data_IF_015595391342
#
_entry.id   IF_015595391342
#
_cell.length_a   1.000
_cell.length_b   1.000
_cell.length_c   1.000
_cell.angle_alpha   90.00
_cell.angle_beta   90.00
_cell.angle_gamma   90.00
#
_symmetry.space_group_name_H-M   'P 1'
#
loop_
_entity.id
_entity.type
_entity.pdbx_description
1 polymer ?
#
# COMPACT_ATOMS: atom_id res chain seq x y z
N UNK A 1 9.01 5.09 5.86
CA UNK A 1 7.50 4.85 5.74
C UNK A 1 7.13 4.55 6.85
N UNK A 2 6.59 5.07 7.70
CA UNK A 2 6.06 5.33 9.30
C UNK A 2 5.37 3.78 9.87
N UNK A 3 6.06 3.37 10.63
CA UNK A 3 6.12 1.99 11.63
C UNK A 3 5.27 2.23 12.09
N UNK A 4 3.84 2.67 12.20
CA UNK A 4 2.85 3.00 13.22
C UNK A 4 1.72 2.21 12.49
N UNK A 5 2.02 1.60 11.11
CA UNK A 5 0.35 0.72 10.82
C UNK A 5 0.97 -0.65 9.90
N UNK A 6 2.14 -0.95 10.25
CA UNK A 6 2.56 -2.30 10.01
C UNK A 6 2.59 -3.16 11.16
N UNK A 7 1.48 -2.96 12.33
CA UNK A 7 1.18 -4.32 13.23
C UNK A 7 1.57 -5.23 12.14
N UNK A 8 2.90 -6.09 13.01
CA UNK A 8 3.27 -6.71 12.29
C UNK A 8 2.56 -8.44 11.92
N UNK A 9 2.21 -8.50 10.83
CA UNK A 9 1.25 -9.34 10.03
C UNK A 9 1.17 -10.84 10.52
N UNK A 10 1.28 -11.13 11.46
CA UNK A 10 1.39 -12.75 12.01
C UNK A 10 0.89 -12.86 12.53
N UNK A 11 -0.77 -12.24 12.95
CA UNK A 11 -1.91 -12.31 14.05
C UNK A 11 -2.96 -13.04 13.09
N UNK A 12 -2.61 -12.94 11.36
CA UNK A 12 -3.72 -14.02 10.41
C UNK A 12 -3.27 -15.61 10.36
N UNK A 13 -1.81 -15.78 10.93
CA UNK A 13 -1.53 -17.18 11.30
C UNK A 13 -2.02 -17.96 12.23
N UNK A 14 -2.52 -19.33 11.98
CA UNK A 14 -3.45 -19.83 12.47
C UNK A 14 -2.24 -20.41 13.77
N UNK A 15 -2.30 -20.02 15.28
CA UNK A 15 -1.50 -20.04 16.16
C UNK A 15 -2.48 -21.23 16.78
N UNK A 16 -4.07 -22.02 16.86
CA UNK A 16 -4.35 -22.59 17.91
C UNK A 16 -5.28 -23.67 17.25
N UNK A 17 -5.13 -24.67 17.75
CA UNK A 17 -5.59 -26.05 16.76
C UNK A 17 -7.21 -26.80 16.44
N UNK A 18 -8.04 -25.39 16.85
CA UNK A 18 -9.31 -25.25 15.98
C UNK A 18 -10.07 -24.17 15.95
N UNK A 19 -10.63 -23.70 14.68
CA UNK A 19 -11.11 -22.75 14.06
C UNK A 19 -12.20 -22.22 15.48
N UNK A 20 -13.06 -22.68 16.18
CA UNK A 20 -14.28 -22.46 16.93
C UNK A 20 -12.54 -21.15 18.09
N UNK A 21 -11.71 -22.08 18.56
CA UNK A 21 -10.98 -21.58 19.15
C UNK A 21 -10.27 -19.86 18.73
N UNK A 22 -10.31 -19.98 17.56
CA UNK A 22 -9.78 -18.36 17.44
C UNK A 22 -10.77 -17.34 17.11
N UNK A 23 -11.92 -17.87 16.60
CA UNK A 23 -12.90 -17.07 16.86
C UNK A 23 -13.23 -16.66 18.45
N UNK A 24 -13.25 -17.51 19.19
CA UNK A 24 -13.87 -17.28 20.38
C UNK A 24 -12.24 -16.10 20.93
N UNK A 25 -11.44 -17.06 20.84
CA UNK A 25 -10.23 -15.71 21.17
C UNK A 25 -10.14 -14.46 20.41
N UNK A 26 -10.51 -14.23 19.20
CA UNK A 26 -10.65 -12.74 18.89
C UNK A 26 -12.19 -11.76 19.20
N UNK A 27 -13.16 -12.72 19.74
CA UNK A 27 -13.66 -11.95 20.37
C UNK A 27 -13.99 -11.86 21.71
N UNK A 28 -13.23 -12.60 22.32
CA UNK A 28 -12.69 -12.01 23.45
C UNK A 28 -11.56 -10.78 23.84
N UNK A 29 -10.48 -10.95 22.63
CA UNK A 29 -10.23 -10.02 22.27
C UNK A 29 -10.77 -8.80 22.11
N UNK A 30 -11.58 -8.82 20.99
CA UNK A 30 -12.40 -7.39 20.74
C UNK A 30 -13.24 -6.74 21.83
N UNK A 31 -14.17 -7.57 22.56
CA UNK A 31 -15.28 -7.63 23.27
C UNK A 31 -14.74 -7.68 24.66
N UNK A 32 -13.60 -8.40 25.04
CA UNK A 32 -13.43 -8.23 26.48
C UNK A 32 -11.68 -8.20 26.55
N UNK A 33 -11.20 -7.07 26.21
CA UNK A 33 -9.71 -6.59 26.25
C UNK A 33 -9.21 -6.44 27.92
N UNK A 34 -7.85 -7.00 27.86
CA UNK A 34 -7.21 -6.42 28.96
C UNK A 34 -7.58 -5.31 29.66
N UNK A 35 -7.18 -4.38 28.98
CA UNK A 35 -7.55 -3.15 29.44
C UNK A 35 -8.48 -2.51 29.87
N UNK A 36 -9.31 -2.59 31.11
CA UNK A 36 -10.13 -2.10 31.52
C UNK A 36 -10.82 -0.76 30.77
N UNK A 37 -10.03 -0.05 30.61
CA UNK A 37 -10.56 1.48 30.26
C UNK A 37 -11.15 1.25 28.85
N UNK A 38 -10.06 0.54 27.77
CA UNK A 38 -10.82 0.12 26.45
C UNK A 38 -12.26 -0.99 26.63
N UNK A 39 -12.09 -1.69 27.55
CA UNK A 39 -13.31 -2.55 27.73
C UNK A 39 -14.44 -1.72 28.39
N UNK A 40 -14.17 -0.81 28.84
CA UNK A 40 -15.62 0.59 29.17
C UNK A 40 -15.62 1.31 28.33
N UNK A 41 -15.23 1.72 27.51
CA UNK A 41 -15.32 2.59 26.14
C UNK A 41 -15.67 1.76 24.76
N UNK A 42 -15.44 0.56 24.89
CA UNK A 42 -16.06 -0.31 24.03
C UNK A 42 -17.16 -0.65 24.28
N UNK A 43 -17.64 -1.29 25.54
CA UNK A 43 -18.85 -1.54 26.03
C UNK A 43 -19.85 -0.18 26.18
N UNK A 44 -19.48 0.66 26.39
CA UNK A 44 -20.28 2.03 26.26
C UNK A 44 -20.65 2.72 24.74
N UNK A 45 -19.27 2.66 24.08
CA UNK A 45 -19.90 2.42 22.59
C UNK A 45 -20.45 1.48 21.96
N UNK A 46 -20.77 0.42 22.21
CA UNK A 46 -21.78 -0.74 21.65
C UNK A 46 -23.31 -0.33 22.35
N UNK A 47 -23.36 0.04 24.13
CA UNK A 47 -24.22 0.09 24.24
C UNK A 47 -24.83 1.81 23.99
N UNK A 48 -24.02 2.54 23.17
CA UNK A 48 -24.47 3.83 22.85
C UNK A 48 -25.17 3.54 21.01
N UNK A 49 -24.35 2.93 20.61
CA UNK A 49 -24.74 2.55 19.17
C UNK A 49 -25.49 1.43 19.01
N UNK A 50 -26.35 0.73 19.77
CA UNK A 50 -27.19 -0.36 19.92
C UNK A 50 -28.62 0.20 20.53
N UNK A 51 -28.59 1.40 21.14
CA UNK A 51 -29.73 2.53 20.85
C UNK A 51 -29.86 3.43 20.03
N UNK A 52 -28.88 4.17 20.00
CA UNK A 52 -28.82 5.50 19.18
C UNK A 52 -29.12 5.15 17.56
N UNK A 53 -28.80 4.00 17.24
CA UNK A 53 -28.94 3.40 15.84
C UNK A 53 -30.45 2.58 15.36
N UNK A 54 -30.48 2.09 15.99
CA UNK A 54 -32.49 2.15 15.84
C UNK A 54 -33.52 2.76 16.09
N UNK A 55 -33.43 4.46 17.23
CA UNK A 55 -33.83 5.28 17.56
C UNK A 55 -33.66 6.40 15.86
N UNK A 56 -32.36 6.52 15.70
CA UNK A 56 -32.07 7.36 14.60
C UNK A 56 -32.79 6.70 13.21
N UNK A 57 -32.49 5.62 12.96
CA UNK A 57 -33.62 4.76 11.88
C UNK A 57 -35.15 4.38 11.77
N UNK A 58 -35.44 4.60 12.91
CA UNK A 58 -36.83 4.28 13.68
C UNK A 58 -37.64 6.10 13.11
N UNK A 59 -36.66 6.58 13.37
CA UNK A 59 -36.99 8.81 13.14
C UNK A 59 -36.84 8.73 11.62
N UNK A 60 -36.06 8.74 11.02
CA UNK A 60 -35.87 8.60 9.68
C UNK A 60 -36.72 8.17 8.21
N UNK A 61 -36.99 6.87 8.72
CA UNK A 61 -37.52 5.83 8.13
C UNK A 61 -38.45 5.15 8.29
N UNK A 62 -39.12 5.15 9.81
CA UNK A 62 -39.98 4.85 10.60
C UNK A 62 -41.25 5.47 10.67
N UNK A 63 -41.97 4.75 11.38
CA UNK A 63 -43.21 6.25 11.64
C UNK A 63 -44.68 5.20 12.49
N UNK A 64 -45.49 5.62 12.76
CA UNK A 64 -46.90 4.67 12.90
C UNK A 64 -47.42 4.57 11.63
N UNK A 65 -47.64 3.49 11.36
CA UNK A 65 -48.85 2.34 10.53
C UNK A 65 -49.60 3.49 9.78
N UNK A 66 -49.70 3.33 9.00
CA UNK A 66 -50.88 4.09 8.02
C UNK A 66 -52.27 3.74 8.31
N UNK A 67 -53.40 4.37 8.37
CA UNK A 67 -54.64 4.09 9.30
C UNK A 67 -55.55 2.76 8.21
N UNK A 68 -55.49 2.12 9.11
CA UNK A 68 -56.09 0.31 8.44
C UNK A 68 -55.17 -0.38 8.10
N UNK A 69 -53.42 -0.21 8.38
CA UNK A 69 -52.91 -1.11 8.61
C UNK A 69 -52.46 -1.47 9.06
N UNK A 70 -52.26 -2.91 9.41
CA UNK A 70 -51.87 -3.96 10.92
C UNK A 70 -50.51 -4.46 10.36
N UNK A 71 -49.64 -4.69 11.28
CA UNK A 71 -48.55 -5.14 11.49
C UNK A 71 -48.47 -6.77 11.77
N UNK A 72 -48.06 -7.79 11.66
CA UNK A 72 -48.09 -8.79 11.63
C UNK A 72 -47.53 -8.95 13.38
N UNK A 73 -48.27 -9.87 13.99
CA UNK A 73 -47.88 -9.81 15.76
C UNK A 73 -46.28 -9.91 16.84
N UNK A 74 -45.52 -10.63 15.46
CA UNK A 74 -44.16 -10.29 15.88
C UNK A 74 -43.34 -9.31 15.37
N UNK A 75 -43.96 -8.17 14.78
CA UNK A 75 -43.49 -6.77 14.39
C UNK A 75 -43.86 -5.88 15.33
N UNK A 76 -44.96 -6.16 15.90
CA UNK A 76 -46.22 -4.79 16.26
C UNK A 76 -45.84 -4.21 17.44
N UNK A 77 -44.52 -4.88 18.29
CA UNK A 77 -43.77 -4.28 19.20
C UNK A 77 -43.21 -3.35 18.72
N UNK A 78 -42.65 -3.83 17.42
CA UNK A 78 -41.64 -3.11 17.08
C UNK A 78 -41.74 -1.63 16.21
N UNK A 79 -43.33 -2.00 15.58
CA UNK A 79 -43.59 -0.72 15.12
C UNK A 79 -44.22 0.02 15.98
N UNK A 80 -44.66 -0.39 17.23
CA UNK A 80 -45.33 0.10 18.02
C UNK A 80 -44.48 1.38 18.98
N UNK A 81 -43.25 0.38 18.98
CA UNK A 81 -41.91 1.40 19.76
C UNK A 81 -41.65 2.49 18.63
N UNK A 82 -41.23 1.93 17.25
CA UNK A 82 -40.33 2.84 16.11
C UNK A 82 -41.34 4.31 16.02
N UNK A 83 -43.24 4.19 16.02
CA UNK A 83 -44.29 5.34 16.22
C UNK A 83 -43.70 6.02 17.17
N UNK A 84 -42.90 5.88 18.37
CA UNK A 84 -43.19 6.58 19.80
C UNK A 84 -41.86 7.76 19.38
N UNK A 85 -40.93 7.17 18.75
CA UNK A 85 -40.03 8.15 18.56
C UNK A 85 -40.35 9.49 17.67
N UNK A 86 -41.59 9.58 17.12
CA UNK A 86 -41.60 10.35 15.58
C UNK A 86 -41.10 10.03 15.10
N UNK A 87 -41.34 11.22 13.62
CA UNK A 87 -40.75 11.38 12.41
C UNK A 87 -39.65 12.41 12.31
N UNK A 88 -38.26 12.12 11.40
CA UNK A 88 -38.01 13.56 10.99
C UNK A 88 -37.73 13.71 9.80
N UNK A 89 -38.03 14.24 8.89
CA UNK A 89 -37.81 14.75 7.66
C UNK A 89 -36.20 15.10 7.36
N UNK A 90 -35.84 14.06 6.12
CA UNK A 90 -34.39 14.11 5.60
C UNK A 90 -34.55 14.57 4.44
N UNK A 91 -35.51 14.70 3.65
CA UNK A 91 -35.22 15.04 2.38
C UNK A 91 -34.68 16.17 2.13
N UNK A 92 -34.41 16.85 2.62
CA UNK A 92 -33.63 18.30 2.41
C UNK A 92 -31.98 18.30 2.64
N UNK A 93 -31.53 17.49 3.50
CA UNK A 93 -30.41 17.07 3.34
C UNK A 93 -30.05 15.68 2.67
N UNK A 94 -30.72 14.70 2.43
CA UNK A 94 -30.70 13.59 1.69
C UNK A 94 -30.56 13.64 -0.24
N UNK A 95 -31.13 15.44 -0.24
CA UNK A 95 -30.99 15.49 -1.37
C UNK A 95 -29.56 17.18 -1.49
N UNK A 96 -29.16 17.12 -0.42
CA UNK A 96 -27.94 18.15 -0.46
C UNK A 96 -26.69 18.06 -1.13
N UNK A 97 -26.10 18.73 -1.14
CA UNK A 97 -24.37 18.64 -1.98
C UNK A 97 -23.79 18.00 -1.29
N UNK A 98 -24.49 18.27 0.23
CA UNK A 98 -23.52 17.07 1.18
C UNK A 98 -23.07 15.68 0.89
N UNK A 99 -24.70 15.55 0.84
CA UNK A 99 -24.91 14.21 0.69
C UNK A 99 -24.60 13.53 -0.96
N UNK A 100 -24.43 14.24 -1.28
CA UNK A 100 -24.17 14.17 -2.95
C UNK A 100 -22.76 13.85 -2.67
N UNK A 101 -21.47 14.94 -2.37
CA UNK A 101 -20.47 14.75 -1.49
C UNK A 101 -20.08 13.81 -1.26
N UNK A 102 -20.88 13.27 0.24
CA UNK A 102 -20.46 11.79 0.97
C UNK A 102 -20.17 10.85 -0.18
N UNK A 103 -21.74 11.01 -0.73
CA UNK A 103 -22.01 9.51 -1.62
C UNK A 103 -21.02 9.33 -2.47
N UNK A 104 -19.89 10.83 -2.94
CA UNK A 104 -18.92 10.52 -4.18
C UNK A 104 -17.83 10.56 -3.17
N UNK A 105 -17.64 9.95 -1.86
CA UNK A 105 -16.70 10.18 -1.09
C UNK A 105 -15.85 11.41 -1.05
N UNK A 106 -16.55 12.54 -0.46
CA UNK A 106 -15.93 13.87 -0.70
C UNK A 106 -15.26 14.41 -1.63
N UNK A 107 -15.12 13.53 -3.08
CA UNK A 107 -14.09 13.69 -3.97
C UNK A 107 -12.66 13.38 -3.60
N UNK A 108 -12.31 12.87 -2.37
CA UNK A 108 -11.16 12.32 -1.80
C UNK A 108 -10.23 11.92 -2.82
N UNK A 109 -10.92 10.65 -4.05
CA UNK A 109 -10.37 10.24 -5.12
C UNK A 109 -10.02 11.05 -6.11
N UNK A 110 -11.13 11.40 -6.43
CA UNK A 110 -10.91 12.74 -7.52
C UNK A 110 -9.72 13.46 -7.46
N UNK A 111 -9.51 14.05 -6.07
CA UNK A 111 -8.66 14.52 -5.49
C UNK A 111 -7.07 14.05 -5.81
N UNK A 112 -7.04 13.40 -4.72
CA UNK A 112 -5.74 12.30 -4.81
C UNK A 112 -5.60 11.95 -6.51
N UNK A 113 -5.97 10.86 -7.66
CA UNK A 113 -6.17 10.87 -8.74
C UNK A 113 -5.75 12.21 -9.22
N UNK A 114 -6.17 13.77 -9.52
CA UNK A 114 -5.91 14.98 -9.57
C UNK A 114 -4.43 15.08 -9.55
N UNK A 115 -4.29 14.97 -8.31
CA UNK A 115 -2.69 15.36 -7.40
C UNK A 115 -1.69 14.38 -7.95
N UNK A 116 -1.90 13.26 -8.50
CA UNK A 116 -1.03 12.34 -8.53
C UNK A 116 -0.48 12.39 -9.81
N UNK A 117 -2.09 12.33 -10.75
CA UNK A 117 -1.70 12.40 -12.46
C UNK A 117 -0.99 13.75 -12.75
N UNK A 118 -0.86 14.85 -11.94
CA UNK A 118 -0.79 15.84 -12.42
C UNK A 118 0.87 16.04 -11.90
N UNK A 119 1.56 15.76 -10.69
CA UNK A 119 2.78 15.88 -9.86
C UNK A 119 3.66 14.52 -10.31
N UNK A 120 3.60 13.31 -9.84
CA UNK A 120 3.62 12.06 -9.93
C UNK A 120 4.09 11.40 -11.23
N UNK A 121 3.08 11.48 -12.31
CA UNK A 121 3.19 10.27 -13.66
C UNK A 121 3.97 11.26 -14.38
N UNK A 122 4.17 12.60 -14.44
CA UNK A 122 4.85 13.17 -15.51
C UNK A 122 6.46 13.42 -15.01
N UNK A 123 6.85 13.58 -13.60
CA UNK A 123 7.74 12.92 -12.85
C UNK A 123 8.59 11.59 -13.04
N UNK A 124 7.77 10.38 -13.16
CA UNK A 124 8.45 9.38 -13.49
C UNK A 124 8.02 8.89 -15.13
N UNK A 125 7.71 9.59 -15.90
CA UNK A 125 7.93 9.67 -17.10
C UNK A 125 9.08 10.41 -17.95
N UNK A 126 9.45 11.47 -16.54
CA UNK A 126 10.64 11.95 -16.87
C UNK A 126 11.63 11.03 -16.32
N UNK A 127 11.73 10.69 -15.06
CA UNK A 127 12.88 10.06 -14.53
C UNK A 127 13.43 8.50 -15.45
N UNK A 128 11.85 7.89 -16.13
CA UNK A 128 12.24 6.86 -16.90
C UNK A 128 12.92 7.34 -18.22
N UNK A 129 12.52 8.63 -18.74
CA UNK A 129 13.18 9.47 -20.36
C UNK A 129 14.99 9.43 -19.50
N UNK A 130 14.79 9.57 -18.49
CA UNK A 130 16.74 10.14 -18.00
C UNK A 130 17.06 9.04 -18.09
N UNK A 131 16.59 7.57 -17.19
CA UNK A 131 17.66 6.37 -17.43
C UNK A 131 17.78 5.53 -19.05
N UNK A 132 16.36 5.92 -19.54
CA UNK A 132 16.76 5.30 -20.43
C UNK A 132 17.56 6.04 -21.52
N UNK A 133 17.64 7.63 -21.48
CA UNK A 133 18.44 8.79 -22.83
C UNK A 133 20.09 8.26 -21.84
N UNK A 134 20.43 8.77 -20.69
CA UNK A 134 21.25 9.36 -20.07
C UNK A 134 22.04 7.96 -19.56
N UNK A 135 21.22 7.30 -18.43
CA UNK A 135 21.95 6.17 -18.07
C UNK A 135 22.10 5.27 -19.09
N UNK A 136 21.21 5.03 -19.51
CA UNK A 136 22.03 3.90 -20.53
C UNK A 136 22.89 3.75 -21.53
N UNK A 137 22.84 5.38 -21.93
CA UNK A 137 23.74 5.98 -22.54
C UNK A 137 25.41 5.72 -22.34
N UNK A 138 25.26 5.82 -20.99
CA UNK A 138 26.65 6.05 -20.43
C UNK A 138 27.22 4.48 -20.07
N UNK A 139 25.88 3.48 -19.94
CA UNK A 139 26.27 2.04 -19.62
C UNK A 139 26.99 1.28 -20.94
N UNK A 140 26.16 1.96 -22.25
CA UNK A 140 26.62 1.68 -23.51
C UNK A 140 28.12 1.83 -23.78
N UNK A 141 28.18 3.29 -23.31
CA UNK A 141 29.43 4.08 -23.86
C UNK A 141 30.91 3.23 -23.25
N UNK A 142 30.70 2.46 -22.05
CA UNK A 142 31.52 2.10 -21.18
C UNK A 142 31.72 0.25 -21.97
N UNK A 143 30.38 -0.26 -21.76
CA UNK A 143 30.51 -1.79 -22.64
C UNK A 143 31.07 -1.55 -24.01
N UNK A 144 30.66 -0.46 -24.99
CA UNK A 144 31.99 -0.28 -26.31
C UNK A 144 33.17 -0.47 -25.74
N UNK A 145 33.55 0.95 -24.90
CA UNK A 145 34.78 0.97 -25.09
C UNK A 145 35.84 -0.01 -24.53
N UNK A 146 34.87 -0.79 -23.75
CA UNK A 146 36.07 -2.50 -22.93
C UNK A 146 36.20 -3.45 -23.76
N UNK A 147 34.59 -3.36 -24.37
CA UNK A 147 34.70 -4.47 -26.15
C UNK A 147 35.74 -4.06 -26.81
N UNK A 148 36.04 -3.45 -27.13
CA UNK A 148 36.99 -2.80 -28.11
C UNK A 148 38.12 -2.79 -28.00
N UNK A 149 38.25 -2.38 -26.63
CA UNK A 149 39.64 -3.04 -26.00
C UNK A 149 40.10 -3.93 -26.23
N UNK A 150 38.84 -4.97 -25.29
CA UNK A 150 39.53 -6.86 -25.85
C UNK A 150 39.35 -7.02 -26.60
N UNK A 151 38.89 -6.39 -28.11
CA UNK A 151 38.90 -6.63 -29.27
C UNK A 151 40.59 -6.80 -29.82
N UNK A 152 41.13 -5.46 -29.40
CA UNK A 152 42.04 -4.74 -29.61
C UNK A 152 43.18 -5.47 -29.27
N UNK A 153 43.30 -6.23 -27.59
CA UNK A 153 43.84 -6.97 -27.24
C UNK A 153 44.41 -8.34 -27.82
N UNK A 154 42.86 -8.97 -28.14
CA UNK A 154 42.79 -10.09 -28.83
C UNK A 154 43.52 -10.56 -30.30
N UNK A 155 43.94 -8.93 -30.98
CA UNK A 155 44.79 -8.77 -32.21
C UNK A 155 45.93 -9.20 -31.78
N UNK A 156 46.58 -8.70 -30.57
CA UNK A 156 48.37 -9.20 -30.22
C UNK A 156 48.10 -10.30 -30.33
N UNK A 157 47.49 -11.04 -29.46
CA UNK A 157 46.98 -12.44 -29.86
C UNK A 157 47.51 -13.57 -30.92
N UNK A 158 48.49 -13.67 -31.49
CA UNK A 158 48.32 -14.11 -32.77
C UNK A 158 48.39 -15.41 -32.94
N UNK A 159 48.38 -16.76 -31.90
CA UNK A 159 48.28 -18.00 -31.66
C UNK A 159 49.45 -18.76 -31.64
N UNK A 160 50.61 -17.94 -32.63
CA UNK A 160 52.18 -18.57 -32.76
C UNK A 160 53.41 -18.39 -31.64
N UNK A 161 53.40 -20.00 -31.17
CA UNK A 161 54.60 -19.95 -30.23
C UNK A 161 55.67 -19.14 -30.23
N UNK A 162 56.22 -18.96 -31.28
CA UNK A 162 57.62 -17.42 -31.73
C UNK A 162 57.09 -16.70 -31.15
N UNK A 163 55.74 -15.90 -31.66
CA UNK A 163 55.37 -14.68 -31.32
C UNK A 163 55.36 -14.59 -29.79
N UNK A 164 55.18 -15.56 -28.92
CA UNK A 164 55.00 -15.72 -27.61
C UNK A 164 56.04 -15.75 -26.98
N UNK A 165 57.10 -16.10 -27.10
CA UNK A 165 58.69 -16.37 -26.96
C UNK A 165 59.15 -14.80 -27.07
N UNK A 166 59.30 -14.27 -27.90
CA UNK A 166 59.44 -12.95 -28.26
C UNK A 166 58.84 -12.07 -27.53
N UNK A 167 57.44 -11.90 -27.51
CA UNK A 167 57.22 -11.11 -26.41
C UNK A 167 57.24 -11.18 -24.76
N UNK A 168 57.26 -12.58 -24.36
CA UNK A 168 58.45 -12.48 -23.33
C UNK A 168 59.60 -12.19 -22.87
N UNK A 169 60.51 -12.95 -24.11
CA UNK A 169 61.67 -11.64 -23.64
C UNK A 169 61.76 -10.28 -23.90
N UNK A 170 60.55 -9.55 -24.49
CA UNK A 170 60.92 -8.39 -24.22
C UNK A 170 60.42 -7.41 -23.08
N UNK A 171 59.33 -8.29 -22.34
CA UNK A 171 58.82 -8.12 -21.40
C UNK A 171 60.06 -8.09 -20.14
N UNK A 172 60.68 -9.46 -20.25
CA UNK A 172 61.74 -9.50 -19.04
C UNK A 172 63.05 -8.42 -19.05
N UNK A 173 62.97 -8.57 -20.88
CA UNK A 173 64.42 -7.37 -20.79
C UNK A 173 63.68 -5.80 -20.59
N UNK A 174 62.53 -5.25 -20.37
CA UNK A 174 62.14 -4.07 -20.13
C UNK A 174 62.16 -4.04 -18.28
N UNK A 175 61.76 -5.21 -17.82
CA UNK A 175 61.26 -5.26 -16.41
C UNK A 175 62.82 -5.51 -15.79
N UNK A 176 63.56 -5.80 -16.42
CA UNK A 176 65.05 -5.77 -16.16
C UNK A 176 65.26 -4.24 -16.22
N UNK A 177 65.15 -3.74 -17.21
CA UNK A 177 65.86 -2.31 -17.37
C UNK A 177 64.97 -0.65 -16.53
N UNK A 178 63.47 -1.71 -16.09
CA UNK A 178 62.85 -1.08 -14.98
C UNK A 178 63.58 -0.53 -13.90
N UNK A 179 64.39 -1.68 -13.25
CA UNK A 179 64.48 -2.65 -12.17
C UNK A 179 65.62 -1.58 -12.07
N UNK A 180 66.91 -1.89 -13.21
CA UNK A 180 68.15 -1.26 -13.27
C UNK A 180 67.89 -0.11 -13.00
N UNK A 181 67.40 1.02 -14.16
CA UNK A 181 66.86 2.45 -13.83
C UNK A 181 66.33 3.20 -13.03
N UNK A 182 65.58 2.18 -12.04
CA UNK A 182 65.31 2.45 -10.37
C UNK A 182 66.16 2.26 -9.43
N UNK A 183 67.20 1.61 -9.71
CA UNK A 183 68.52 1.58 -8.73
C UNK A 183 69.53 2.27 -9.01
N UNK A 184 69.38 2.81 -10.08
CA UNK A 184 70.83 3.71 -10.62
C UNK A 184 70.26 5.53 -9.80
#
# INVERSE_FOLDING_TARGET
>A
MVDWLAGESDHLSIHKSTFLDQVIYELEHAFLPEDMQLRFVGWATIALSFILGPIMAARIYGGALREGESAIPLVHWLTSLSGKFGSQNVDELANSQLAEALQNRLYFDDLYEGVLARTIVPFADFAAWFDKNIVDGVIKQIESNSVLGSVQIRRITTGSARDYILMATVGALTIFALIWGVSA
#
